data_IF_044128973611
#
_entry.id   IF_044128973611
#
_cell.length_a   1.000
_cell.length_b   1.000
_cell.length_c   1.000
_cell.angle_alpha   90.00
_cell.angle_beta   90.00
_cell.angle_gamma   90.00
#
_symmetry.space_group_name_H-M   'P 1'
#
loop_
_entity.id
_entity.type
_entity.pdbx_description
1 polymer ?
#
# COMPACT_ATOMS: atom_id res chain seq x y z
N UNK A 1 -3.26 8.58 -30.32
CA UNK A 1 -2.67 6.88 -29.72
C UNK A 1 -3.47 5.87 -29.84
N UNK A 2 -2.50 4.65 -30.81
CA UNK A 2 -3.53 3.95 -31.53
C UNK A 2 -3.84 2.28 -29.95
N UNK A 3 -4.81 1.49 -30.34
CA UNK A 3 -4.90 0.36 -29.31
C UNK A 3 -3.34 -0.70 -29.35
N UNK A 4 -2.87 -0.25 -30.24
CA UNK A 4 -1.39 -1.38 -30.66
C UNK A 4 -0.61 -0.69 -29.28
N UNK A 5 -0.05 0.56 -30.16
CA UNK A 5 0.68 1.39 -29.32
C UNK A 5 0.69 1.52 -27.91
N UNK A 6 -0.61 1.26 -26.70
CA UNK A 6 -1.29 1.51 -25.89
C UNK A 6 -0.40 0.06 -25.36
N UNK A 7 -0.73 -0.86 -26.14
CA UNK A 7 -0.20 -2.41 -25.71
C UNK A 7 1.17 -2.51 -25.40
N UNK A 8 1.69 -1.87 -26.34
CA UNK A 8 3.54 -2.07 -26.63
C UNK A 8 3.89 -1.17 -25.29
N UNK A 9 3.20 0.15 -25.08
CA UNK A 9 3.50 0.77 -23.72
C UNK A 9 3.19 -0.12 -22.55
N UNK A 10 2.21 -0.13 -22.44
CA UNK A 10 1.79 -1.37 -20.88
C UNK A 10 2.37 -2.38 -21.27
N UNK A 11 2.83 -3.43 -21.84
CA UNK A 11 3.70 -4.93 -21.87
C UNK A 11 5.13 -4.49 -21.80
N UNK A 12 5.55 -2.94 -21.98
CA UNK A 12 7.20 -3.07 -21.62
C UNK A 12 7.74 -3.60 -20.44
N UNK A 13 8.64 -4.42 -20.25
CA UNK A 13 8.78 -4.77 -18.79
C UNK A 13 9.01 -3.88 -17.42
N UNK A 14 9.27 -2.66 -17.96
CA UNK A 14 9.61 -1.87 -16.71
C UNK A 14 8.14 -1.30 -16.32
N UNK A 15 6.97 -1.19 -17.19
CA UNK A 15 5.61 -1.23 -17.37
C UNK A 15 4.88 -1.70 -16.69
N UNK A 16 5.28 -3.17 -16.55
CA UNK A 16 4.30 -4.42 -15.86
C UNK A 16 3.60 -3.79 -14.41
N UNK A 17 4.87 -3.83 -13.80
CA UNK A 17 4.73 -3.27 -12.21
C UNK A 17 3.46 -2.30 -12.17
N UNK A 18 3.90 -0.95 -12.81
CA UNK A 18 3.03 0.23 -12.30
C UNK A 18 1.79 -0.48 -12.72
N UNK A 19 1.58 -0.88 -14.44
CA UNK A 19 0.22 -1.11 -15.07
C UNK A 19 -0.55 -2.13 -13.90
N UNK A 20 0.56 -3.59 -13.05
CA UNK A 20 -0.22 -4.06 -12.10
C UNK A 20 -0.72 -3.16 -10.73
N UNK A 21 -0.03 -2.00 -10.59
CA UNK A 21 -0.49 -1.75 -9.06
C UNK A 21 -1.49 -0.78 -8.97
N UNK A 22 -2.34 -0.68 -10.43
CA UNK A 22 -3.34 0.78 -10.25
C UNK A 22 -4.72 -0.46 -10.10
N UNK A 23 -4.83 -1.64 -10.33
CA UNK A 23 -6.18 -2.34 -10.09
C UNK A 23 -5.94 -2.59 -8.82
N UNK A 24 -4.41 -2.87 -8.34
CA UNK A 24 -3.83 -3.48 -6.70
C UNK A 24 -4.58 -2.41 -5.75
N UNK A 25 -3.87 -1.03 -5.97
CA UNK A 25 -4.40 0.20 -5.44
C UNK A 25 -5.83 0.12 -4.97
N UNK A 26 -6.55 0.48 -6.02
CA UNK A 26 -7.63 0.25 -6.40
C UNK A 26 -8.90 -0.74 -5.38
N UNK A 27 -7.99 -1.91 -5.99
CA UNK A 27 -8.57 -2.83 -4.95
C UNK A 27 -8.39 -3.26 -3.60
N UNK A 28 -7.22 -2.61 -2.74
CA UNK A 28 -7.21 -2.55 -1.17
C UNK A 28 -7.65 -1.26 -0.87
N UNK A 29 -7.80 0.28 -1.41
CA UNK A 29 -8.88 1.19 -0.67
C UNK A 29 -10.03 0.59 -0.91
N UNK A 30 -10.41 0.10 -1.74
CA UNK A 30 -11.85 -0.44 -1.93
C UNK A 30 -12.32 -1.41 -0.60
N UNK A 31 -11.16 -2.21 -0.25
CA UNK A 31 -11.21 -3.50 0.41
C UNK A 31 -11.45 -2.58 2.29
N UNK A 32 -10.69 -1.70 2.62
CA UNK A 32 -9.76 -1.18 3.67
C UNK A 32 -11.44 -0.02 3.38
N UNK A 33 -12.19 0.37 2.75
CA UNK A 33 -13.18 1.02 2.54
C UNK A 33 -14.48 0.36 3.21
N UNK A 34 -14.35 -0.60 2.26
CA UNK A 34 -15.58 -1.76 2.79
C UNK A 34 -15.34 -2.37 4.28
N UNK A 35 -14.48 -2.69 4.68
CA UNK A 35 -14.39 -3.24 5.64
C UNK A 35 -14.25 -2.37 6.95
N UNK A 36 -13.90 -0.91 6.76
CA UNK A 36 -13.98 0.03 7.81
C UNK A 36 -15.36 0.49 8.09
N UNK A 37 -16.13 0.80 6.72
CA UNK A 37 -17.98 0.87 6.95
C UNK A 37 -18.29 -0.22 7.85
N UNK A 38 -18.16 -1.17 7.79
CA UNK A 38 -18.58 -2.68 8.44
C UNK A 38 -18.40 -2.48 9.86
N UNK A 39 -17.11 -2.25 10.19
CA UNK A 39 -16.53 -1.96 11.42
C UNK A 39 -17.54 -0.98 12.26
N UNK A 40 -17.27 -0.14 11.32
CA UNK A 40 -18.09 1.24 12.00
C UNK A 40 -19.37 1.27 12.01
N UNK A 41 -20.51 0.27 11.28
CA UNK A 41 -21.60 0.07 11.92
C UNK A 41 -21.82 -1.19 13.10
N UNK A 42 -20.44 -1.94 13.29
CA UNK A 42 -20.69 -2.86 13.93
C UNK A 42 -20.51 -2.02 15.30
N UNK A 43 -19.75 -1.21 15.68
CA UNK A 43 -19.23 -0.23 16.35
C UNK A 43 -20.48 0.49 17.47
N UNK A 44 -21.48 1.24 16.06
CA UNK A 44 -22.19 1.99 16.58
C UNK A 44 -23.71 0.43 17.19
N UNK A 45 -23.13 -0.43 17.03
CA UNK A 45 -24.10 -1.76 17.76
C UNK A 45 -23.62 -1.88 18.90
N UNK A 46 -22.63 -2.32 19.14
CA UNK A 46 -22.04 -2.45 20.54
C UNK A 46 -22.03 -1.32 21.31
N UNK A 47 -22.21 0.06 21.01
CA UNK A 47 -22.34 1.21 21.56
C UNK A 47 -23.91 0.79 22.19
N UNK A 48 -24.41 0.66 21.01
CA UNK A 48 -26.15 0.90 21.79
C UNK A 48 -26.39 -0.42 22.34
N UNK A 49 -25.57 -1.58 22.49
CA UNK A 49 -25.98 -3.11 23.64
C UNK A 49 -25.29 -3.37 24.32
N UNK A 50 -24.61 -3.09 25.66
CA UNK A 50 -23.97 -3.29 26.21
C UNK A 50 -23.64 -5.06 26.17
N UNK A 51 -24.58 -5.61 26.31
CA UNK A 51 -24.08 -7.51 26.42
C UNK A 51 -23.40 -7.70 25.56
N UNK A 52 -23.88 -7.12 23.96
CA UNK A 52 -22.79 -7.44 23.06
C UNK A 52 -21.75 -7.10 22.44
N UNK A 53 -21.31 -5.93 24.02
CA UNK A 53 -20.22 -5.23 23.63
C UNK A 53 -18.93 -6.34 24.79
N UNK A 54 -19.65 -6.97 25.78
CA UNK A 54 -18.81 -7.78 26.61
C UNK A 54 -18.08 -9.06 25.53
N UNK A 55 -18.63 -9.57 24.22
CA UNK A 55 -18.86 -10.74 23.91
C UNK A 55 -18.31 -10.64 22.24
N UNK A 56 -18.42 -9.41 21.42
CA UNK A 56 -18.22 -9.25 20.45
C UNK A 56 -16.13 -8.37 20.55
N UNK A 57 -16.02 -8.81 19.25
CA UNK A 57 -14.34 -7.82 18.96
C UNK A 57 -15.13 -6.90 18.54
N UNK A 58 -14.48 -5.83 17.69
CA UNK A 58 -14.99 -4.29 17.17
C UNK A 58 -14.10 -4.67 15.99
N UNK A 59 -13.69 -5.78 15.09
CA UNK A 59 -13.30 -6.58 14.30
C UNK A 59 -14.55 -7.62 13.26
N UNK A 60 -15.12 -7.11 11.82
CA UNK A 60 -16.50 -7.73 11.74
C UNK A 60 -15.59 -9.39 10.63
N UNK A 61 -14.38 -9.04 10.23
CA UNK A 61 -13.63 -9.93 10.18
C UNK A 61 -11.87 -10.56 10.32
N UNK A 62 -11.72 -11.32 10.32
CA UNK A 62 -12.54 -13.13 10.22
C UNK A 62 -12.53 -13.14 11.51
N UNK A 63 -13.48 -12.31 12.73
CA UNK A 63 -14.16 -13.07 14.34
C UNK A 63 -15.31 -13.76 13.64
N UNK A 64 -15.41 -15.12 14.38
CA UNK A 64 -16.61 -16.01 14.32
C UNK A 64 -16.89 -16.24 15.92
N UNK A 65 -17.95 -16.01 16.17
CA UNK A 65 -18.11 -16.66 17.75
C UNK A 65 -17.63 -18.06 18.19
N UNK A 66 -17.26 -17.45 19.37
CA UNK A 66 -16.48 -19.09 19.50
C UNK A 66 -15.14 -19.13 19.48
N UNK A 67 -14.11 -18.64 18.79
CA UNK A 67 -12.88 -17.93 18.30
C UNK A 67 -12.37 -17.66 19.75
N UNK A 68 -11.19 -18.39 20.25
CA UNK A 68 -10.18 -17.61 20.95
C UNK A 68 -9.36 -15.95 20.70
N UNK A 69 -9.00 -15.45 21.35
CA UNK A 69 -8.79 -13.78 21.47
C UNK A 69 -7.45 -14.28 20.93
N UNK A 70 -7.21 -15.15 21.28
CA UNK A 70 -5.10 -15.18 21.30
C UNK A 70 -4.83 -16.91 20.37
N UNK A 71 -4.42 -16.93 20.26
CA UNK A 71 -3.89 -18.28 19.62
C UNK A 71 -2.49 -18.64 19.38
N UNK A 72 -1.67 -19.53 19.32
CA UNK A 72 -0.22 -19.62 19.61
C UNK A 72 0.16 -19.39 18.05
N UNK A 73 1.35 -18.73 18.09
CA UNK A 73 2.51 -18.77 16.58
C UNK A 73 2.42 -20.23 15.77
N UNK A 74 3.34 -21.01 16.78
CA UNK A 74 2.99 -22.13 16.60
C UNK A 74 1.94 -23.23 16.61
N UNK A 75 1.32 -23.93 15.66
CA UNK A 75 1.72 -23.97 14.54
C UNK A 75 0.57 -22.80 13.61
N UNK A 76 -0.18 -22.51 14.07
CA UNK A 76 -0.86 -21.75 13.29
C UNK A 76 -0.45 -20.48 12.29
N UNK A 77 0.26 -19.38 12.93
CA UNK A 77 0.53 -18.11 12.04
C UNK A 77 1.54 -18.11 11.51
N UNK A 78 2.77 -19.45 11.46
CA UNK A 78 3.70 -19.98 10.89
C UNK A 78 3.46 -21.10 9.45
N UNK A 79 2.55 -21.78 9.88
CA UNK A 79 1.64 -22.04 8.53
C UNK A 79 1.00 -21.46 7.33
N UNK A 80 0.77 -20.23 7.69
CA UNK A 80 0.14 -19.25 7.31
C UNK A 80 1.16 -18.35 6.59
N UNK A 81 2.11 -18.12 6.98
CA UNK A 81 3.72 -17.41 6.66
C UNK A 81 4.30 -18.72 5.81
N UNK A 82 4.00 -19.58 6.26
CA UNK A 82 4.89 -20.76 5.36
C UNK A 82 4.36 -20.69 3.70
N UNK A 83 2.91 -20.67 4.07
CA UNK A 83 2.35 -21.07 2.78
C UNK A 83 2.23 -19.52 1.49
N UNK A 84 2.47 -18.53 2.57
CA UNK A 84 2.37 -17.49 1.93
C UNK A 84 3.54 -17.05 1.08
N UNK A 85 4.81 -17.64 2.00
CA UNK A 85 6.22 -17.46 1.39
C UNK A 85 6.25 -18.05 0.11
N UNK A 86 5.75 -19.42 0.26
CA UNK A 86 5.72 -20.51 -1.25
C UNK A 86 5.20 -19.62 -2.35
N UNK A 87 3.72 -19.49 -2.03
CA UNK A 87 3.14 -18.94 -3.15
C UNK A 87 3.73 -17.37 -3.55
N UNK A 88 4.15 -16.54 -2.77
CA UNK A 88 4.92 -15.18 -3.54
C UNK A 88 6.41 -15.78 -3.68
N UNK A 89 7.06 -16.60 -3.39
CA UNK A 89 8.08 -17.73 -4.21
C UNK A 89 7.78 -17.87 -5.72
N UNK A 90 6.75 -18.56 -6.24
CA UNK A 90 6.20 -18.80 -7.34
C UNK A 90 5.39 -18.10 -7.94
N UNK A 91 4.84 -16.76 -7.73
CA UNK A 91 5.05 -15.62 -8.37
C UNK A 91 6.11 -15.12 -8.93
N UNK A 92 7.05 -14.75 -7.90
CA UNK A 92 8.01 -14.16 -8.12
C UNK A 92 8.68 -14.94 -9.13
N UNK A 93 8.93 -16.43 -9.09
CA UNK A 93 9.31 -17.21 -10.19
C UNK A 93 9.07 -17.11 -11.48
N UNK A 94 7.72 -17.02 -11.94
CA UNK A 94 6.81 -17.13 -13.06
C UNK A 94 7.44 -16.02 -13.62
N UNK A 95 6.91 -14.38 -12.41
CA UNK A 95 7.77 -13.35 -13.38
C UNK A 95 9.11 -13.36 -14.13
N UNK A 96 9.86 -13.64 -13.19
CA UNK A 96 11.75 -14.00 -13.79
C UNK A 96 11.59 -14.39 -14.86
N UNK A 97 10.54 -15.40 -15.19
CA UNK A 97 10.66 -16.56 -16.18
C UNK A 97 10.05 -15.77 -17.38
N UNK A 98 9.18 -14.98 -17.57
CA UNK A 98 8.03 -14.47 -18.16
C UNK A 98 8.60 -13.05 -19.20
N UNK A 99 8.97 -12.08 -17.98
CA UNK A 99 9.35 -10.93 -18.11
C UNK A 99 11.07 -10.78 -18.00
N UNK A 100 12.00 -10.27 -19.36
CA UNK A 100 13.30 -10.50 -19.17
C UNK A 100 13.53 -8.65 -18.36
N UNK A 101 14.74 -9.02 -18.07
CA UNK A 101 15.31 -7.65 -17.35
C UNK A 101 15.60 -6.71 -18.01
N UNK A 102 15.29 -5.40 -18.18
CA UNK A 102 15.71 -4.83 -19.10
C UNK A 102 17.13 -4.02 -18.78
N UNK A 103 18.34 -4.91 -18.95
CA UNK A 103 19.53 -4.48 -18.52
C UNK A 103 20.45 -3.77 -19.65
N UNK A 104 20.46 -2.44 -19.30
CA UNK A 104 21.43 -1.50 -20.19
C UNK A 104 22.76 -2.02 -20.67
N UNK A 105 23.52 -0.99 -21.45
CA UNK A 105 24.52 -1.24 -21.54
C UNK A 105 25.69 -1.11 -20.33
N UNK A 106 26.96 -1.39 -20.25
CA UNK A 106 27.88 -0.63 -19.52
C UNK A 106 27.97 0.62 -18.92
N UNK A 107 27.50 1.19 -17.73
CA UNK A 107 27.99 2.84 -17.43
C UNK A 107 29.18 3.21 -18.27
N UNK A 108 28.40 4.67 -19.05
CA UNK A 108 29.74 5.53 -19.34
C UNK A 108 29.31 6.81 -18.91
N UNK A 109 30.53 7.48 -18.12
CA UNK A 109 30.36 9.11 -17.67
C UNK A 109 30.04 10.24 -18.59
N UNK A 110 30.33 9.78 -20.04
CA UNK A 110 30.52 10.71 -20.88
C UNK A 110 29.12 10.21 -22.01
N UNK A 111 28.21 9.96 -21.66
CA UNK A 111 26.94 9.70 -21.87
C UNK A 111 26.07 9.74 -20.85
N UNK A 112 24.96 10.74 -20.78
CA UNK A 112 24.07 10.84 -19.97
C UNK A 112 22.92 10.31 -21.22
N UNK A 113 22.04 8.90 -20.41
CA UNK A 113 20.63 8.40 -20.87
C UNK A 113 19.44 9.09 -21.00
N UNK A 114 19.13 8.93 -22.46
CA UNK A 114 17.67 9.72 -22.57
C UNK A 114 16.61 8.66 -23.03
N UNK A 115 15.85 8.17 -22.51
CA UNK A 115 15.26 8.59 -20.76
C UNK A 115 15.82 7.73 -19.93
N UNK A 116 16.19 8.61 -18.47
CA UNK A 116 16.73 7.83 -17.69
C UNK A 116 15.26 7.63 -17.18
N UNK A 117 15.19 6.09 -16.71
CA UNK A 117 13.51 6.02 -15.95
C UNK A 117 14.28 5.15 -14.26
N UNK A 118 14.13 5.76 -13.48
CA UNK A 118 14.19 4.67 -12.26
C UNK A 118 12.88 3.81 -12.14
N UNK A 119 13.23 3.04 -10.79
CA UNK A 119 12.46 1.95 -10.19
C UNK A 119 10.86 2.62 -10.37
N UNK A 120 10.04 1.89 -10.42
CA UNK A 120 8.22 2.13 -10.33
C UNK A 120 8.02 2.50 -8.80
N UNK A 121 8.79 2.28 -7.50
CA UNK A 121 8.18 2.72 -6.78
C UNK A 121 9.10 4.58 -5.94
N UNK A 122 9.59 4.38 -6.99
CA UNK A 122 10.39 6.02 -7.31
C UNK A 122 9.78 7.04 -8.38
N UNK A 123 8.65 5.96 -9.09
CA UNK A 123 7.92 7.09 -9.82
C UNK A 123 7.33 8.23 -9.83
N UNK A 124 6.70 8.53 -8.24
CA UNK A 124 6.20 10.25 -7.96
C UNK A 124 7.38 10.92 -7.62
N UNK A 125 8.45 10.37 -7.39
CA UNK A 125 9.70 11.14 -7.20
C UNK A 125 10.33 11.72 -8.43
N UNK A 126 10.47 10.42 -9.50
CA UNK A 126 10.65 10.88 -11.09
C UNK A 126 9.83 12.38 -11.42
N UNK A 127 8.78 12.17 -11.24
CA UNK A 127 7.39 13.27 -11.51
C UNK A 127 8.13 14.17 -10.89
N UNK A 128 8.19 14.72 -9.13
CA UNK A 128 8.46 15.68 -8.84
C UNK A 128 9.89 16.23 -9.15
N UNK A 129 10.96 15.28 -10.09
CA UNK A 129 12.14 15.66 -10.51
C UNK A 129 11.70 16.46 -12.05
N UNK A 130 10.87 16.02 -12.69
CA UNK A 130 10.62 16.86 -13.88
C UNK A 130 10.47 18.01 -13.36
N UNK A 131 9.22 18.60 -12.51
CA UNK A 131 8.71 19.94 -12.37
C UNK A 131 8.99 20.51 -11.58
N UNK A 132 10.13 20.07 -10.78
CA UNK A 132 10.79 20.78 -9.85
C UNK A 132 12.02 20.80 -9.53
N UNK A 133 13.23 21.87 -9.23
CA UNK A 133 14.58 21.74 -8.91
C UNK A 133 15.14 20.63 -8.41
N UNK A 134 15.95 19.70 -8.68
CA UNK A 134 16.67 18.52 -8.36
C UNK A 134 16.94 18.23 -6.70
N UNK A 135 17.21 19.68 -6.29
CA UNK A 135 17.50 19.72 -4.81
C UNK A 135 16.26 19.80 -3.74
N UNK A 136 15.38 20.21 -4.16
CA UNK A 136 13.56 20.15 -3.59
C UNK A 136 13.28 18.79 -3.65
N UNK A 137 12.94 18.49 -5.08
CA UNK A 137 12.79 17.06 -5.44
C UNK A 137 12.87 15.97 -4.97
N UNK A 138 14.83 15.86 -5.12
CA UNK A 138 15.94 14.72 -4.58
C UNK A 138 16.03 14.68 -2.92
N UNK A 139 16.01 16.23 -2.64
CA UNK A 139 16.30 16.28 -1.02
C UNK A 139 15.22 16.58 0.26
N UNK A 140 14.61 17.92 -0.59
CA UNK A 140 13.97 18.43 0.82
C UNK A 140 12.84 17.51 1.27
N UNK A 141 12.01 17.24 -0.24
CA UNK A 141 10.86 17.21 0.15
C UNK A 141 10.90 15.02 0.31
N UNK A 142 11.95 14.19 -0.47
CA UNK A 142 11.56 12.97 0.87
C UNK A 142 12.11 13.09 2.22
N UNK A 143 12.77 14.31 2.49
CA UNK A 143 13.47 14.06 4.02
C UNK A 143 11.89 14.97 4.94
N UNK A 144 11.16 15.82 3.93
CA UNK A 144 9.72 16.08 4.68
C UNK A 144 8.97 14.70 4.90
N UNK A 145 8.69 13.80 3.94
CA UNK A 145 7.93 13.08 4.06
C UNK A 145 8.61 12.12 5.09
N UNK A 146 9.37 11.71 5.03
CA UNK A 146 10.59 10.52 5.98
C UNK A 146 9.93 11.01 7.62
N UNK A 147 10.21 12.57 7.79
CA UNK A 147 9.87 13.54 8.97
C UNK A 147 8.54 13.11 9.19
N UNK A 148 7.71 13.34 8.49
CA UNK A 148 6.11 13.32 8.40
C UNK A 148 5.55 12.08 8.93
N UNK A 149 5.95 11.00 8.61
CA UNK A 149 6.12 9.71 8.83
C UNK A 149 6.67 9.08 10.12
N UNK A 150 7.58 10.03 10.60
CA UNK A 150 8.10 9.40 11.76
C UNK A 150 7.50 10.11 13.75
N UNK A 151 6.28 11.49 12.69
CA UNK A 151 5.49 12.15 13.54
C UNK A 151 4.32 11.60 13.85
N UNK A 152 4.23 10.85 12.71
CA UNK A 152 2.50 10.36 13.31
C UNK A 152 2.26 9.67 14.50
N UNK A 153 2.94 8.83 14.78
CA UNK A 153 2.77 8.23 16.76
C UNK A 153 2.92 9.14 17.46
N UNK A 154 3.46 10.34 17.40
CA UNK A 154 3.26 11.71 18.18
C UNK A 154 2.24 12.18 18.11
N UNK A 155 1.23 12.50 17.04
CA UNK A 155 0.31 13.10 16.62
C UNK A 155 -0.97 12.69 16.53
N UNK A 156 -0.79 11.25 16.36
CA UNK A 156 -1.87 10.83 16.21
C UNK A 156 -1.83 9.51 17.79
N UNK A 157 -2.03 10.08 18.68
CA UNK A 157 -2.67 9.50 19.91
C UNK A 157 -3.55 8.58 20.44
N UNK A 158 -4.76 8.30 19.42
CA UNK A 158 -5.70 7.58 19.53
C UNK A 158 -5.41 6.74 19.98
N UNK A 159 -6.17 5.76 21.32
CA UNK A 159 -5.82 4.28 21.30
C UNK A 159 -7.47 3.60 20.20
N UNK A 160 -8.08 4.05 19.82
CA UNK A 160 -9.47 3.47 19.12
C UNK A 160 -8.60 3.07 17.65
N UNK A 161 -9.00 2.27 16.79
CA UNK A 161 -8.78 2.33 15.55
C UNK A 161 -7.32 1.19 15.13
N UNK A 162 -6.76 0.95 16.51
CA UNK A 162 -6.03 -0.10 16.73
C UNK A 162 -6.16 -0.86 16.24
N UNK A 163 -5.44 -1.96 15.40
CA UNK A 163 -6.05 -3.29 14.79
C UNK A 163 -7.48 -3.86 14.24
N UNK A 164 -7.73 -2.78 13.70
CA UNK A 164 -9.05 -2.77 12.68
C UNK A 164 -9.42 -1.46 12.14
N UNK A 165 -10.02 -2.01 11.04
CA UNK A 165 -10.16 -0.68 9.91
C UNK A 165 -11.51 0.21 10.62
N UNK A 166 -11.54 1.00 10.67
CA UNK A 166 -12.58 1.91 11.25
C UNK A 166 -12.38 3.61 9.98
N UNK A 167 -13.07 3.71 10.02
CA UNK A 167 -13.34 5.62 9.09
C UNK A 167 -13.80 6.55 10.14
N UNK A 168 -15.10 6.35 10.75
CA UNK A 168 -15.04 7.25 11.61
C UNK A 168 -14.35 7.55 12.94
N UNK A 169 -13.77 6.86 13.30
CA UNK A 169 -12.88 7.11 14.51
C UNK A 169 -11.31 7.92 14.58
N UNK A 170 -10.92 7.86 13.16
CA UNK A 170 -9.66 8.39 12.37
C UNK A 170 -9.87 9.02 11.26
N UNK A 171 -10.30 9.31 11.08
CA UNK A 171 -11.14 10.27 9.93
C UNK A 171 -9.68 11.45 9.69
N UNK A 172 -9.28 11.84 10.84
CA UNK A 172 -8.31 12.79 10.22
C UNK A 172 -7.05 12.28 9.82
N UNK A 173 -6.38 11.26 10.14
CA UNK A 173 -5.19 10.38 10.16
C UNK A 173 -5.69 10.16 8.72
N UNK A 174 -6.19 9.60 9.07
CA UNK A 174 -6.61 8.59 7.24
C UNK A 174 -6.74 9.37 6.15
N UNK A 175 -7.69 10.65 6.27
CA UNK A 175 -8.23 11.21 5.35
C UNK A 175 -6.37 11.96 5.06
N UNK A 176 -6.09 13.04 5.42
CA UNK A 176 -4.54 13.47 5.65
C UNK A 176 -3.49 12.64 4.66
N UNK A 177 -3.22 11.33 5.07
CA UNK A 177 -2.64 10.06 5.04
C UNK A 177 -2.93 9.95 3.35
N UNK A 178 -4.43 9.67 2.84
CA UNK A 178 -5.13 9.12 2.12
C UNK A 178 -4.58 10.64 0.84
N UNK A 179 -4.37 11.55 1.31
CA UNK A 179 -4.14 13.13 0.81
C UNK A 179 -2.99 13.24 0.33
N UNK A 180 -1.94 12.84 1.13
CA UNK A 180 -0.63 12.66 0.90
C UNK A 180 -0.35 11.46 -0.33
N UNK A 181 -0.75 10.46 -0.20
CA UNK A 181 -0.53 9.41 -0.97
C UNK A 181 -0.83 9.26 -2.20
N UNK A 182 -2.50 9.04 -1.83
CA UNK A 182 -3.31 9.47 -3.48
C UNK A 182 -2.66 11.07 -4.24
N UNK A 183 -3.31 11.76 -3.71
CA UNK A 183 -2.84 13.22 -4.17
C UNK A 183 -1.56 13.60 -4.89
N UNK A 184 -0.80 14.02 -3.54
CA UNK A 184 0.43 14.19 -3.82
C UNK A 184 1.64 13.62 -4.12
N UNK A 185 1.56 12.16 -4.08
CA UNK A 185 2.34 10.70 -4.71
C UNK A 185 1.83 10.23 -5.58
N UNK A 186 0.30 9.82 -5.84
CA UNK A 186 0.38 8.75 -6.66
C UNK A 186 -0.09 9.60 -8.09
N UNK A 187 -1.16 10.49 -7.81
CA UNK A 187 -1.45 11.46 -9.06
C UNK A 187 -0.77 12.45 -9.41
#
# INVERSE_FOLDING_TARGET
MDWRQLWEICSAPDNVPIVGLIPLLAFYIYLAWKQAHANDILIEQLEADPAMAKTHHRKTWPFKPGWAKEVHVWPFLLRIEFLAAIIVTIILMVWSITLNAPLEEPANPNLTMNPAKAPWYFLGLQEMLVYFDPWIAGVVMPTMIIIGLMVIPYIDTNPLGSGYYTWKQRRFSIGTFLFGFIILWVA
#
